data_IF_232199418423
#
_entry.id   IF_232199418423
#
_cell.length_a   1.000
_cell.length_b   1.000
_cell.length_c   1.000
_cell.angle_alpha   90.00
_cell.angle_beta   90.00
_cell.angle_gamma   90.00
#
_symmetry.space_group_name_H-M   'P 1'
#
loop_
_entity.id
_entity.type
_entity.pdbx_description
1 polymer ?
#
# COMPACT_ATOMS: atom_id res chain seq x y z
N UNK A 1 -14.69 -6.90 -50.08
CA UNK A 1 -15.01 -8.01 -48.90
C UNK A 1 -14.35 -7.65 -47.45
N UNK A 2 -15.33 -7.82 -46.85
CA UNK A 2 -15.03 -7.56 -45.23
C UNK A 2 -14.55 -8.88 -44.77
N UNK A 3 -12.96 -9.10 -44.33
CA UNK A 3 -12.70 -9.91 -43.62
C UNK A 3 -12.72 -10.33 -42.26
N UNK A 4 -14.18 -11.56 -42.49
CA UNK A 4 -14.63 -11.77 -41.08
C UNK A 4 -13.93 -12.16 -40.11
N UNK A 5 -13.79 -12.23 -39.18
CA UNK A 5 -12.67 -12.71 -37.95
C UNK A 5 -13.61 -13.90 -37.73
N UNK A 6 -12.47 -14.95 -37.03
CA UNK A 6 -12.56 -15.96 -37.25
C UNK A 6 -14.07 -16.16 -35.30
N UNK A 7 -15.08 -17.45 -35.89
CA UNK A 7 -16.32 -17.34 -35.15
C UNK A 7 -15.84 -17.51 -33.60
N UNK A 8 -14.78 -17.94 -33.28
CA UNK A 8 -13.82 -17.77 -31.72
C UNK A 8 -13.44 -17.21 -31.04
N UNK A 9 -12.73 -15.71 -32.18
CA UNK A 9 -12.38 -14.82 -31.99
C UNK A 9 -12.89 -13.65 -30.85
N UNK A 10 -14.21 -13.47 -30.84
CA UNK A 10 -14.37 -13.00 -29.31
C UNK A 10 -14.77 -13.78 -27.83
N UNK A 11 -14.47 -15.05 -28.72
CA UNK A 11 -14.37 -15.88 -27.03
C UNK A 11 -12.98 -15.87 -26.62
N UNK A 12 -12.42 -16.03 -27.27
CA UNK A 12 -10.84 -15.48 -27.22
C UNK A 12 -10.18 -14.43 -26.67
N UNK A 13 -11.15 -13.38 -27.65
CA UNK A 13 -10.55 -11.79 -26.75
C UNK A 13 -11.14 -11.94 -25.36
N UNK A 14 -12.65 -12.33 -25.27
CA UNK A 14 -13.00 -12.42 -23.31
C UNK A 14 -11.72 -13.08 -23.16
N UNK A 15 -11.31 -14.35 -23.19
CA UNK A 15 -10.57 -14.99 -21.95
C UNK A 15 -9.45 -14.28 -21.80
N UNK A 16 -8.60 -13.57 -23.03
CA UNK A 16 -7.49 -13.32 -22.83
C UNK A 16 -7.69 -11.74 -22.03
N UNK A 17 -8.59 -11.23 -22.12
CA UNK A 17 -8.95 -9.75 -21.35
C UNK A 17 -9.17 -10.25 -19.75
N UNK A 18 -9.86 -11.52 -19.52
CA UNK A 18 -9.78 -12.19 -18.02
C UNK A 18 -8.41 -12.57 -17.28
N UNK A 19 -7.68 -13.05 -18.51
CA UNK A 19 -6.15 -13.10 -18.28
C UNK A 19 -5.68 -12.01 -17.82
N UNK A 20 -5.63 -10.88 -18.51
CA UNK A 20 -4.82 -9.70 -18.41
C UNK A 20 -5.07 -9.33 -16.86
N UNK A 21 -6.68 -9.10 -16.71
CA UNK A 21 -7.36 -8.63 -15.56
C UNK A 21 -6.44 -9.38 -14.07
N UNK A 22 -6.81 -10.55 -13.93
CA UNK A 22 -6.02 -11.47 -13.39
C UNK A 22 -5.02 -11.19 -12.85
N UNK A 23 -4.52 -11.15 -14.20
CA UNK A 23 -2.56 -10.54 -14.33
C UNK A 23 -2.26 -9.41 -13.17
N UNK A 24 -3.32 -8.34 -13.79
CA UNK A 24 -2.80 -6.84 -13.04
C UNK A 24 -3.08 -7.37 -11.59
N UNK A 25 -4.39 -7.62 -11.06
CA UNK A 25 -4.79 -8.20 -10.04
C UNK A 25 -3.87 -8.60 -9.28
N UNK A 26 -3.33 -9.30 -9.61
CA UNK A 26 -1.81 -10.23 -8.74
C UNK A 26 -0.71 -9.22 -8.29
N UNK A 27 -0.56 -8.44 -9.88
CA UNK A 27 0.67 -7.39 -9.16
C UNK A 27 0.36 -6.60 -8.68
N UNK A 28 -0.81 -6.03 -8.33
CA UNK A 28 -1.33 -4.84 -7.49
C UNK A 28 -1.12 -5.48 -6.64
N UNK A 29 -1.65 -6.72 -5.79
CA UNK A 29 -1.51 -7.33 -4.46
C UNK A 29 -0.03 -7.67 -4.11
N UNK A 30 0.65 -8.22 -5.10
CA UNK A 30 1.91 -7.96 -4.51
C UNK A 30 3.09 -7.00 -4.14
N UNK A 31 2.42 -5.49 -5.75
CA UNK A 31 2.88 -4.47 -5.02
C UNK A 31 2.43 -3.63 -3.44
N UNK A 32 1.24 -3.55 -3.45
CA UNK A 32 0.55 -3.76 -2.00
C UNK A 32 1.63 -3.87 -0.60
N UNK A 33 1.65 -5.05 -1.04
CA UNK A 33 2.49 -5.97 0.53
C UNK A 33 3.82 -5.48 0.46
N UNK A 34 4.47 -5.11 -0.55
CA UNK A 34 5.25 -4.24 -0.49
C UNK A 34 5.60 -3.35 0.34
N UNK A 35 4.31 -2.54 -0.20
CA UNK A 35 4.45 -0.96 0.09
C UNK A 35 3.98 -1.19 1.61
N UNK A 36 3.42 -1.98 2.27
CA UNK A 36 2.72 -1.71 3.94
C UNK A 36 4.67 -2.20 4.25
N UNK A 37 5.07 -3.26 3.72
CA UNK A 37 6.00 -3.66 4.80
C UNK A 37 7.67 -2.73 4.39
N UNK A 38 7.47 -1.87 3.48
CA UNK A 38 8.16 -0.85 3.51
C UNK A 38 7.87 0.24 4.35
N UNK A 39 6.58 0.29 4.87
CA UNK A 39 6.14 1.89 5.44
C UNK A 39 6.02 1.26 7.18
N UNK A 40 6.07 0.50 7.35
CA UNK A 40 6.28 -0.22 8.15
C UNK A 40 7.70 -0.57 8.59
N UNK A 41 8.83 -1.06 7.65
CA UNK A 41 10.03 -0.61 7.96
C UNK A 41 10.79 0.70 8.08
N UNK A 42 10.67 1.61 7.32
CA UNK A 42 10.52 3.14 7.45
C UNK A 42 10.36 3.67 9.38
N UNK A 43 8.97 3.23 9.29
CA UNK A 43 8.65 3.52 10.76
C UNK A 43 9.44 2.75 11.87
N UNK A 44 10.51 1.78 11.79
CA UNK A 44 10.99 0.84 12.61
C UNK A 44 11.98 1.58 12.79
N UNK A 45 13.16 1.93 11.43
CA UNK A 45 13.81 3.03 11.51
C UNK A 45 13.80 4.29 12.38
N UNK A 46 12.90 4.88 12.02
CA UNK A 46 12.89 6.08 12.75
C UNK A 46 12.69 6.27 14.16
N UNK A 47 12.08 4.89 14.88
CA UNK A 47 11.88 4.47 16.11
C UNK A 47 13.41 3.99 16.67
N UNK A 48 14.32 3.38 16.02
CA UNK A 48 15.47 2.76 16.17
C UNK A 48 16.46 4.48 16.38
N UNK A 49 16.13 5.23 15.52
CA UNK A 49 16.83 6.53 15.70
C UNK A 49 16.75 7.83 16.36
N UNK A 50 15.38 7.70 16.73
CA UNK A 50 14.94 8.46 18.00
C UNK A 50 15.36 7.59 19.24
N UNK A 51 15.26 6.27 19.56
CA UNK A 51 16.30 6.07 21.02
C UNK A 51 17.89 5.93 20.60
N UNK A 52 18.39 6.08 19.88
CA UNK A 52 19.54 6.07 19.85
C UNK A 52 19.92 7.58 19.41
N UNK A 53 19.56 8.37 18.71
CA UNK A 53 20.32 9.53 18.60
C UNK A 53 19.30 10.77 18.70
N UNK A 54 18.41 10.57 19.45
CA UNK A 54 17.21 11.46 19.58
C UNK A 54 16.75 12.00 18.15
N UNK A 55 16.52 11.42 17.38
CA UNK A 55 15.69 12.26 16.50
C UNK A 55 14.35 13.11 16.97
N UNK A 56 14.25 14.37 17.12
CA UNK A 56 13.08 14.74 17.17
C UNK A 56 12.29 15.44 15.79
N UNK A 57 11.21 16.20 15.77
CA UNK A 57 10.40 16.00 15.14
C UNK A 57 10.74 16.77 13.36
N UNK A 58 12.20 17.51 13.74
CA UNK A 58 12.29 18.36 12.57
C UNK A 58 13.44 17.67 11.71
N UNK A 59 13.58 16.63 11.99
CA UNK A 59 14.55 15.90 11.44
C UNK A 59 13.52 14.65 10.52
N UNK A 60 12.77 14.20 10.93
CA UNK A 60 11.35 13.84 10.21
C UNK A 60 10.99 14.51 9.22
N UNK A 61 10.69 15.95 9.49
CA UNK A 61 10.47 16.67 8.33
C UNK A 61 11.22 17.25 7.06
N UNK A 62 12.67 16.95 7.53
CA UNK A 62 13.56 17.10 6.29
C UNK A 62 14.04 15.97 5.82
N UNK A 63 13.55 14.52 6.63
CA UNK A 63 13.57 13.70 6.03
C UNK A 63 12.45 13.24 5.02
N UNK A 64 10.82 13.67 5.16
CA UNK A 64 10.46 13.61 4.54
C UNK A 64 10.38 14.18 3.25
N UNK A 65 10.47 16.08 3.43
CA UNK A 65 11.26 16.67 1.93
C UNK A 65 12.32 15.97 1.00
N UNK A 66 13.45 15.76 2.18
CA UNK A 66 14.22 14.45 0.90
C UNK A 66 13.60 13.36 0.28
N UNK A 67 12.74 12.62 1.02
CA UNK A 67 12.12 11.51 0.03
C UNK A 67 11.04 11.83 -0.84
N UNK A 68 10.52 13.12 -0.67
CA UNK A 68 9.78 13.58 -1.47
C UNK A 68 10.33 14.39 -2.95
N UNK A 69 11.62 14.53 -2.56
CA UNK A 69 12.64 15.34 -3.65
C UNK A 69 12.63 14.71 -4.38
N UNK A 70 13.54 12.80 -3.83
CA UNK A 70 13.99 12.42 -4.87
C UNK A 70 12.74 11.12 -5.17
N UNK A 71 11.45 11.04 -4.84
CA UNK A 71 10.53 10.10 -4.88
C UNK A 71 9.50 10.88 -5.56
N UNK A 72 9.23 11.87 -6.75
CA UNK A 72 8.08 12.54 -6.61
C UNK A 72 6.83 12.16 -6.90
N UNK A 73 7.17 10.95 -7.70
CA UNK A 73 5.94 10.38 -8.14
C UNK A 73 5.36 9.65 -6.65
N UNK A 74 5.84 9.09 -5.38
CA UNK A 74 5.52 8.42 -4.54
C UNK A 74 4.45 9.53 -3.95
N UNK A 75 3.45 9.39 -3.22
CA UNK A 75 2.47 10.49 -2.46
C UNK A 75 2.68 9.46 -1.09
N UNK A 76 3.09 8.65 -0.61
CA UNK A 76 3.62 8.27 0.76
C UNK A 76 4.68 9.04 1.48
N UNK A 77 5.54 9.88 1.44
CA UNK A 77 6.60 10.79 1.55
C UNK A 77 6.45 11.84 2.44
N UNK A 78 4.64 12.48 3.19
CA UNK A 78 4.47 13.81 3.77
C UNK A 78 5.28 13.39 5.11
N UNK A 79 6.01 14.54 6.04
CA UNK A 79 5.90 14.36 6.70
C UNK A 79 4.79 13.38 8.46
N UNK A 80 3.68 14.13 7.66
CA UNK A 80 2.06 13.48 8.68
C UNK A 80 2.35 12.06 8.09
N UNK A 81 2.89 11.37 7.08
CA UNK A 81 2.91 9.93 6.57
C UNK A 81 4.26 9.21 7.50
N UNK A 82 5.13 10.03 7.48
CA UNK A 82 6.29 9.36 8.19
C UNK A 82 6.09 9.28 9.70
N UNK A 83 5.37 9.90 10.39
CA UNK A 83 4.98 9.64 11.63
C UNK A 83 3.84 9.00 12.21
N UNK A 84 2.95 8.08 10.96
CA UNK A 84 1.75 7.45 11.26
C UNK A 84 2.96 5.99 10.84
N UNK A 85 3.95 5.76 9.80
CA UNK A 85 4.68 4.64 9.54
C UNK A 85 5.37 4.28 10.95
N UNK A 86 6.07 5.59 11.72
CA UNK A 86 6.58 4.91 12.92
C UNK A 86 5.27 4.95 13.79
N UNK A 87 4.21 5.56 14.14
CA UNK A 87 3.45 4.85 14.74
C UNK A 87 2.69 3.46 14.31
N UNK A 88 2.16 2.96 13.25
CA UNK A 88 2.61 1.65 13.05
C UNK A 88 3.47 0.71 13.17
N UNK A 89 4.94 1.34 13.31
CA UNK A 89 5.49 0.11 13.39
C UNK A 89 6.02 -0.34 15.37
N UNK A 90 5.54 0.97 16.37
CA UNK A 90 5.46 1.29 17.07
C UNK A 90 4.00 0.22 17.82
N UNK A 91 2.82 0.15 17.15
CA UNK A 91 2.19 -0.79 17.26
C UNK A 91 2.29 -2.09 17.00
N UNK A 92 3.01 -2.30 15.96
CA UNK A 92 3.34 -3.75 15.67
C UNK A 92 5.01 -4.22 15.16
N UNK A 93 6.18 -4.42 16.59
CA UNK A 93 6.74 -4.57 16.71
C UNK A 93 7.60 -5.70 16.23
N UNK A 94 6.77 -6.59 16.01
CA UNK A 94 7.35 -7.93 15.32
C UNK A 94 7.31 -7.88 13.70
N UNK A 95 8.28 -7.84 13.18
CA UNK A 95 7.55 -8.33 11.41
C UNK A 95 7.31 -9.23 11.15
N UNK A 96 7.12 -10.70 11.28
CA UNK A 96 6.70 -11.69 11.19
C UNK A 96 5.16 -11.73 11.28
N UNK A 97 4.96 -10.97 12.48
CA UNK A 97 3.46 -10.16 12.74
C UNK A 97 2.54 -9.45 11.75
N UNK A 98 3.39 -8.39 11.00
CA UNK A 98 3.68 -7.55 9.80
C UNK A 98 3.14 -8.29 8.36
N UNK A 99 4.25 -8.95 8.53
CA UNK A 99 4.39 -9.95 6.55
C UNK A 99 2.89 -11.02 6.88
N UNK A 100 2.81 -11.65 7.83
CA UNK A 100 1.72 -12.35 7.87
C UNK A 100 0.02 -11.79 7.70
N UNK A 101 0.37 -10.51 8.28
CA UNK A 101 -0.81 -9.36 8.20
C UNK A 101 -0.83 -9.17 7.07
N UNK A 102 0.14 -9.05 6.00
CA UNK A 102 0.34 -8.28 4.83
C UNK A 102 -0.36 -9.25 3.69
N UNK A 103 0.19 -10.69 3.88
CA UNK A 103 -0.05 -12.00 3.20
C UNK A 103 -1.27 -11.95 3.13
N UNK A 104 -2.57 -11.76 4.67
CA UNK A 104 -3.49 -11.96 4.53
C UNK A 104 -4.34 -10.67 3.94
N UNK A 105 -3.92 -9.72 4.16
CA UNK A 105 -4.82 -8.43 3.23
C UNK A 105 -5.11 -8.38 2.08
N UNK A 106 -3.55 -8.76 1.58
CA UNK A 106 -3.63 -9.33 0.11
C UNK A 106 -4.73 -10.32 -0.08
N UNK A 107 -5.61 -11.04 0.66
CA UNK A 107 -6.63 -12.05 0.64
C UNK A 107 -7.82 -11.96 0.58
N UNK A 108 -8.13 -10.60 1.00
CA UNK A 108 -8.95 -10.14 1.85
C UNK A 108 -10.27 -9.43 -0.18
N UNK A 109 -11.40 -9.95 0.50
CA UNK A 109 -12.19 -10.19 -0.96
C UNK A 109 -12.25 -8.45 -1.03
N UNK A 110 -12.23 -7.54 -0.38
CA UNK A 110 -12.22 -5.78 -0.52
C UNK A 110 -10.77 -5.64 -1.05
N UNK A 111 -10.06 -6.51 -1.06
CA UNK A 111 -8.67 -5.29 -1.47
C UNK A 111 -8.40 -6.01 -2.81
N UNK A 112 -9.27 -7.48 -3.12
CA UNK A 112 -9.26 -8.44 -4.44
C UNK A 112 -10.34 -7.53 -5.49
N UNK A 113 -11.29 -6.66 -4.75
CA UNK A 113 -12.32 -5.80 -5.44
C UNK A 113 -11.51 -4.63 -5.85
N UNK A 114 -10.77 -4.01 -4.74
CA UNK A 114 -10.65 -2.69 -4.89
C UNK A 114 -9.09 -2.56 -5.97
N UNK A 115 -8.28 -3.95 -5.66
CA UNK A 115 -7.28 -3.80 -7.13
C UNK A 115 -8.08 -4.19 -8.06
N UNK A 116 -8.95 -4.79 -8.22
CA UNK A 116 -9.50 -5.19 -10.04
C UNK A 116 -10.09 -3.71 -10.22
N UNK A 117 -10.62 -2.91 -9.18
CA UNK A 117 -11.28 -1.67 -9.96
C UNK A 117 -9.86 -0.53 -10.69
N UNK A 118 -8.93 -0.67 -9.99
CA UNK A 118 -7.82 -0.03 -10.49
C UNK A 118 -6.98 -0.20 -11.77
N UNK A 119 -7.16 -1.72 -12.03
CA UNK A 119 -6.50 -2.39 -13.14
C UNK A 119 -7.04 -1.52 -13.94
N UNK A 120 -7.02 -0.38 -14.47
CA UNK A 120 -7.21 0.05 -15.92
C UNK A 120 -6.44 1.49 -16.23
N UNK A 121 -6.09 1.99 -15.10
CA UNK A 121 -5.91 3.40 -14.80
C UNK A 121 -4.41 3.30 -15.24
N UNK A 122 -3.37 4.15 -15.56
CA UNK A 122 -2.25 4.70 -15.76
C UNK A 122 -1.52 5.07 -14.36
N UNK A 123 -2.40 5.68 -13.06
CA UNK A 123 -1.42 6.00 -11.92
C UNK A 123 -2.08 5.02 -10.67
N UNK A 124 -1.17 3.66 -11.02
CA UNK A 124 -1.58 2.29 -10.43
C UNK A 124 -0.97 2.41 -8.91
N UNK A 125 0.09 3.90 -8.48
CA UNK A 125 0.51 3.90 -7.54
C UNK A 125 -0.30 4.69 -6.48
N UNK A 126 -0.48 5.88 -6.60
CA UNK A 126 -1.67 7.16 -6.12
C UNK A 126 -2.77 6.44 -5.73
N UNK A 127 -3.33 5.56 -6.35
CA UNK A 127 -4.38 4.91 -5.99
C UNK A 127 -4.38 3.98 -4.42
N UNK A 128 -3.67 2.86 -4.83
CA UNK A 128 -2.96 1.89 -4.01
C UNK A 128 -2.42 2.41 -3.11
N UNK A 129 -1.34 3.37 -3.13
CA UNK A 129 -1.18 4.37 -1.43
C UNK A 129 -2.41 4.64 -0.71
N UNK A 130 -2.98 5.50 -1.32
CA UNK A 130 -4.10 5.58 -0.73
C UNK A 130 -5.32 4.38 -0.01
N UNK A 131 -5.65 4.00 -0.59
CA UNK A 131 -6.84 2.88 -0.40
C UNK A 131 -5.70 1.58 0.59
N UNK A 132 -4.03 1.49 0.60
CA UNK A 132 -3.50 1.10 1.70
C UNK A 132 -3.61 1.96 2.93
N UNK A 133 -3.88 3.36 2.41
CA UNK A 133 -3.50 4.28 3.77
C UNK A 133 -4.63 4.23 4.52
N UNK A 134 -5.81 4.35 4.13
CA UNK A 134 -7.33 3.82 4.41
C UNK A 134 -7.33 2.43 5.56
N UNK A 135 -6.82 1.77 4.42
CA UNK A 135 -6.47 0.34 5.61
C UNK A 135 -6.21 0.24 6.84
N UNK A 136 -4.71 0.81 6.53
CA UNK A 136 -3.83 1.06 7.68
C UNK A 136 -4.27 2.40 8.76
N UNK A 137 -5.25 2.92 8.60
CA UNK A 137 -6.18 3.80 9.32
C UNK A 137 -7.18 2.98 10.40
N UNK A 138 -7.83 2.18 8.99
CA UNK A 138 -8.87 1.70 10.08
C UNK A 138 -8.34 0.30 10.52
N UNK A 139 -6.89 -0.27 10.38
CA UNK A 139 -6.42 -0.66 10.87
C UNK A 139 -5.94 -0.37 12.67
N UNK A 140 -5.69 0.56 12.32
CA UNK A 140 -5.38 1.46 13.83
C UNK A 140 -6.93 1.38 14.16
N UNK A 141 -8.15 2.07 13.81
CA UNK A 141 -9.11 2.51 14.57
C UNK A 141 -9.84 1.01 15.12
N UNK A 142 -9.13 -0.29 14.26
CA UNK A 142 -9.94 -1.09 14.90
C UNK A 142 -9.25 -1.97 15.81
N UNK A 143 -7.51 -1.93 15.84
CA UNK A 143 -7.05 -2.35 16.97
C UNK A 143 -6.62 -1.72 18.06
N UNK A 144 -7.42 0.25 18.45
CA UNK A 144 -7.43 0.35 19.54
C UNK A 144 -8.93 0.51 19.71
N UNK A 145 -9.52 -0.27 20.81
CA UNK A 145 -10.53 -0.36 21.16
C UNK A 145 -10.39 1.08 22.20
N UNK A 146 -11.23 2.25 21.63
CA UNK A 146 -11.63 3.20 22.52
C UNK A 146 -10.93 4.04 23.43
N UNK A 147 -9.42 4.24 23.27
CA UNK A 147 -8.91 4.98 24.48
C UNK A 147 -9.59 6.42 24.15
N UNK A 148 -10.48 6.85 25.02
CA UNK A 148 -10.79 8.22 25.42
C UNK A 148 -11.40 9.03 24.27
N UNK A 149 -12.83 9.18 24.25
CA UNK A 149 -13.63 10.46 23.95
C UNK A 149 -13.52 11.21 25.31
N UNK A 150 -13.01 12.04 25.31
CA UNK A 150 -13.11 13.12 25.97
C UNK A 150 -12.49 14.56 25.62
#
# INVERSE_FOLDING_TARGET
MSELLPLDYQAYLAQLKERIRSAQVKAALAVNRELVLLYWGIGRDILQRQAQQGWGAKVIDQLAKDLKQEFPEMSGFSSRNLKYMRAFAEAYPAELVVQQAAGQLSREPIMQQAAAQITGQPIVQGVLAQITWYHNIALLETAIPNSKKS
#
